data_IF_143568132779
#
_entry.id   IF_143568132779
#
_cell.length_a   1.000
_cell.length_b   1.000
_cell.length_c   1.000
_cell.angle_alpha   90.00
_cell.angle_beta   90.00
_cell.angle_gamma   90.00
#
_symmetry.space_group_name_H-M   'P 1'
#
loop_
_entity.id
_entity.type
_entity.pdbx_description
1 polymer ?
#
# COMPACT_ATOMS: atom_id res chain seq x y z
N UNK A 1 8.10 2.61 -5.06
CA UNK A 1 6.69 2.88 -4.88
C UNK A 1 6.44 3.74 -3.73
N UNK A 2 5.80 4.84 -3.67
CA UNK A 2 5.48 5.92 -2.78
C UNK A 2 4.35 6.37 -2.98
N UNK A 3 3.20 5.49 -1.83
CA UNK A 3 1.98 5.44 -1.84
C UNK A 3 1.44 6.41 -0.66
N UNK A 4 0.17 7.12 -0.88
CA UNK A 4 -0.38 8.21 0.36
C UNK A 4 -1.37 8.51 0.07
N UNK A 5 -2.09 8.08 1.80
CA UNK A 5 -3.71 8.48 1.69
C UNK A 5 -3.91 9.41 3.03
N UNK A 6 -4.67 10.99 2.63
CA UNK A 6 -4.45 11.49 3.88
C UNK A 6 -6.03 12.40 3.81
N UNK A 7 -6.35 12.96 4.74
CA UNK A 7 -7.51 13.67 5.33
C UNK A 7 -7.35 14.40 6.10
N UNK A 8 -8.06 16.11 6.40
CA UNK A 8 -7.50 16.98 7.43
C UNK A 8 -8.95 17.60 7.45
N UNK A 9 -9.58 17.57 8.76
CA UNK A 9 -10.61 18.84 9.23
C UNK A 9 -9.79 19.89 9.04
N UNK A 10 -9.93 20.68 8.24
CA UNK A 10 -9.99 22.19 8.45
C UNK A 10 -10.46 22.74 9.64
N UNK A 11 -9.32 23.96 10.73
CA UNK A 11 -9.97 24.22 11.75
C UNK A 11 -9.73 26.00 12.21
N UNK A 12 -10.44 26.86 12.24
CA UNK A 12 -9.93 28.13 12.91
C UNK A 12 -10.12 28.13 14.49
N UNK A 13 -9.24 29.20 14.61
CA UNK A 13 -9.09 28.84 16.20
C UNK A 13 -10.36 29.84 16.59
N UNK A 14 -11.40 29.04 17.05
CA UNK A 14 -12.98 29.11 17.88
C UNK A 14 -12.90 29.10 19.39
N UNK A 15 -13.06 30.41 20.10
CA UNK A 15 -13.27 30.38 21.54
C UNK A 15 -15.00 30.82 21.64
N UNK A 16 -15.29 31.98 20.93
CA UNK A 16 -16.53 32.61 21.28
C UNK A 16 -16.64 33.24 20.47
N UNK A 17 -16.86 33.34 19.00
CA UNK A 17 -16.92 34.30 17.64
C UNK A 17 -18.05 34.17 17.67
N UNK A 18 -18.75 36.03 16.86
CA UNK A 18 -19.58 36.33 16.01
C UNK A 18 -19.00 35.20 14.80
N UNK A 19 -20.54 34.63 14.16
CA UNK A 19 -20.17 33.79 12.91
C UNK A 19 -19.90 34.39 11.80
N UNK A 20 -19.88 35.72 11.08
CA UNK A 20 -18.95 36.57 10.24
C UNK A 20 -17.96 36.35 10.35
N UNK A 21 -17.51 36.61 11.42
CA UNK A 21 -15.75 36.77 11.96
C UNK A 21 -14.82 34.78 11.82
N UNK A 22 -16.15 34.19 11.60
CA UNK A 22 -15.58 32.85 11.69
C UNK A 22 -15.63 32.62 10.17
N UNK A 23 -16.63 33.08 9.57
CA UNK A 23 -16.62 32.95 8.16
C UNK A 23 -15.53 33.27 7.10
N UNK A 24 -15.55 34.43 7.61
CA UNK A 24 -13.76 35.64 7.12
C UNK A 24 -12.85 34.89 7.25
N UNK A 25 -12.20 34.31 8.71
CA UNK A 25 -11.02 33.33 9.32
C UNK A 25 -10.97 32.41 8.20
N UNK A 26 -11.96 31.12 8.06
CA UNK A 26 -11.88 29.79 7.32
C UNK A 26 -12.04 30.68 5.92
N UNK A 27 -12.46 31.28 5.37
CA UNK A 27 -12.34 31.98 3.96
C UNK A 27 -10.66 32.23 3.97
N UNK A 28 -10.17 33.22 4.95
CA UNK A 28 -8.39 33.36 4.97
C UNK A 28 -7.80 31.65 4.89
N UNK A 29 -8.55 30.74 5.65
CA UNK A 29 -7.76 29.96 5.67
C UNK A 29 -7.66 28.90 4.35
N UNK A 30 -8.81 28.40 3.81
CA UNK A 30 -9.15 28.21 2.56
C UNK A 30 -8.31 29.04 1.14
N UNK A 31 -8.27 30.28 1.53
CA UNK A 31 -7.07 30.75 0.43
C UNK A 31 -5.75 30.25 0.64
N UNK A 32 -5.49 30.49 1.73
CA UNK A 32 -3.89 30.10 1.96
C UNK A 32 -3.47 28.54 1.96
N UNK A 33 -4.84 27.88 2.03
CA UNK A 33 -4.44 25.93 1.94
C UNK A 33 -4.55 25.54 0.40
N UNK A 34 -5.47 26.96 -0.59
CA UNK A 34 -5.10 26.25 -1.59
C UNK A 34 -4.00 26.67 -2.49
N UNK A 35 -3.58 27.62 -2.00
CA UNK A 35 -1.65 28.08 -2.28
C UNK A 35 -1.13 27.13 -1.89
N UNK A 36 -1.14 26.52 -0.58
CA UNK A 36 -0.34 26.12 -0.02
C UNK A 36 -0.56 24.17 -0.85
N UNK A 37 -1.34 23.38 -1.21
CA UNK A 37 -2.30 22.74 -2.75
C UNK A 37 -1.42 23.16 -3.56
N UNK A 38 -1.44 24.42 -4.44
CA UNK A 38 -0.60 24.46 -5.44
C UNK A 38 0.76 24.90 -5.53
N UNK A 39 1.93 24.53 -4.37
CA UNK A 39 2.89 24.28 -4.58
C UNK A 39 3.34 22.95 -4.42
N UNK A 40 2.20 21.85 -3.54
CA UNK A 40 2.43 20.77 -3.34
C UNK A 40 1.76 19.89 -4.51
N UNK A 41 0.85 20.37 -5.47
CA UNK A 41 0.48 19.88 -6.16
C UNK A 41 1.30 19.40 -7.85
N UNK A 42 0.51 18.05 -8.10
CA UNK A 42 1.34 17.86 -9.61
C UNK A 42 0.21 16.96 -10.62
N UNK A 43 0.64 16.63 -11.09
CA UNK A 43 -0.26 15.91 -12.15
C UNK A 43 -0.76 14.17 -12.20
N UNK A 44 -0.05 13.47 -11.16
CA UNK A 44 0.10 12.32 -10.64
C UNK A 44 -0.76 12.03 -9.38
N UNK A 45 -0.94 13.05 -8.89
CA UNK A 45 -2.02 12.95 -7.34
C UNK A 45 -3.00 13.75 -7.23
N UNK A 46 -3.93 13.70 -6.03
CA UNK A 46 -5.09 14.20 -5.79
C UNK A 46 -4.74 15.04 -4.93
N UNK A 47 -4.81 16.48 -4.88
CA UNK A 47 -4.86 17.62 -3.70
C UNK A 47 -6.47 18.03 -4.06
N UNK A 48 -7.10 18.06 -3.10
CA UNK A 48 -8.18 19.21 -3.20
C UNK A 48 -8.49 19.74 -1.60
N UNK A 49 -9.56 20.77 -1.33
CA UNK A 49 -10.20 21.22 -0.56
C UNK A 49 -11.61 21.51 -0.51
N UNK A 50 -12.36 20.69 -0.16
CA UNK A 50 -13.39 21.36 -0.11
C UNK A 50 -14.60 21.54 0.91
N UNK A 51 -15.61 22.06 1.31
CA UNK A 51 -16.74 22.55 1.99
C UNK A 51 -17.79 21.38 1.56
N UNK A 52 -18.30 20.62 2.88
CA UNK A 52 -19.40 20.18 2.53
C UNK A 52 -20.40 20.60 3.86
N UNK A 53 -21.22 19.71 4.02
CA UNK A 53 -22.43 19.53 4.98
C UNK A 53 -21.90 20.31 6.22
N UNK A 54 -22.81 21.34 7.12
CA UNK A 54 -22.72 21.53 8.01
C UNK A 54 -21.18 22.22 8.03
N UNK A 55 -20.77 23.10 7.15
CA UNK A 55 -19.40 24.10 6.89
C UNK A 55 -18.44 23.40 7.53
N UNK A 56 -18.34 22.04 7.66
CA UNK A 56 -17.22 21.21 7.58
C UNK A 56 -16.00 20.68 6.58
N UNK A 57 -15.04 22.14 6.34
CA UNK A 57 -13.80 22.38 5.45
C UNK A 57 -12.88 21.26 5.72
N UNK A 58 -12.74 20.11 4.46
CA UNK A 58 -11.99 19.17 4.24
C UNK A 58 -10.99 19.12 3.45
N UNK A 59 -9.31 18.82 3.69
CA UNK A 59 -8.99 18.80 2.85
C UNK A 59 -8.33 17.01 2.19
N UNK A 60 -8.35 16.70 1.15
CA UNK A 60 -8.42 14.85 0.92
C UNK A 60 -7.09 15.39 0.24
N UNK A 61 -6.70 14.48 0.34
CA UNK A 61 -5.18 14.20 -0.46
C UNK A 61 -4.49 12.03 -0.75
N UNK A 62 -4.72 12.06 -2.26
CA UNK A 62 -4.00 10.92 -2.73
C UNK A 62 -3.01 11.00 -3.73
N UNK A 63 -2.46 10.08 -3.46
CA UNK A 63 -1.55 9.56 -4.65
C UNK A 63 -0.68 8.11 -4.81
N UNK A 64 -0.22 8.05 -5.87
CA UNK A 64 0.80 6.29 -6.33
C UNK A 64 2.05 6.96 -6.51
N UNK A 65 3.15 6.81 -6.49
CA UNK A 65 4.31 7.39 -7.38
C UNK A 65 5.21 6.41 -7.20
N UNK A 66 5.85 6.65 -8.45
CA UNK A 66 7.53 5.95 -8.55
C UNK A 66 8.67 5.81 -7.54
N UNK A 67 8.58 6.94 -7.05
CA UNK A 67 9.39 7.23 -5.72
C UNK A 67 9.11 8.55 -4.86
N UNK A 68 9.81 8.74 -3.88
CA UNK A 68 8.99 9.52 -2.43
C UNK A 68 8.66 10.84 -2.90
N UNK A 69 7.84 11.43 -2.05
CA UNK A 69 6.82 12.48 -2.90
C UNK A 69 7.26 12.99 -1.35
N UNK A 70 8.03 14.04 -0.63
CA UNK A 70 7.86 14.73 0.05
C UNK A 70 6.84 15.70 0.11
N UNK A 71 6.20 16.62 -0.73
CA UNK A 71 5.61 18.13 -0.73
C UNK A 71 3.97 17.44 0.37
N UNK A 72 3.52 16.13 -0.38
CA UNK A 72 2.16 15.77 0.96
C UNK A 72 2.50 15.85 2.48
N UNK A 73 3.51 15.71 3.12
CA UNK A 73 4.28 15.56 4.21
C UNK A 73 4.99 17.27 4.63
N UNK A 74 5.07 18.24 3.49
CA UNK A 74 5.09 19.42 3.51
C UNK A 74 3.53 20.21 3.69
N UNK A 75 2.87 19.58 2.86
CA UNK A 75 1.38 20.29 3.30
C UNK A 75 1.08 20.09 4.32
N UNK A 76 0.78 18.80 4.74
CA UNK A 76 0.52 18.21 5.95
C UNK A 76 1.23 19.35 7.46
N UNK A 77 2.28 19.52 7.31
CA UNK A 77 3.24 20.31 8.38
C UNK A 77 2.65 21.53 8.20
N UNK A 78 2.74 22.21 7.49
CA UNK A 78 1.96 23.47 7.13
C UNK A 78 1.05 23.13 7.44
N UNK A 79 0.06 22.46 7.30
CA UNK A 79 -1.64 22.55 8.15
C UNK A 79 -1.13 22.50 9.29
N UNK A 80 -0.67 22.06 10.01
CA UNK A 80 -0.03 21.39 11.59
C UNK A 80 0.33 23.00 11.82
N UNK A 81 1.37 23.62 11.78
CA UNK A 81 1.95 25.08 11.80
C UNK A 81 0.83 25.95 11.77
N UNK A 82 0.17 25.94 10.88
CA UNK A 82 -0.60 27.56 10.41
C UNK A 82 -2.13 27.26 10.60
N UNK A 83 -2.79 26.14 11.10
CA UNK A 83 -3.96 25.52 11.23
C UNK A 83 -4.21 24.51 12.54
N UNK A 84 -3.24 24.95 13.21
CA UNK A 84 -3.32 23.86 14.87
C UNK A 84 -4.81 23.03 15.32
N UNK A 85 -5.56 23.96 15.22
CA UNK A 85 -6.87 23.12 15.80
C UNK A 85 -7.48 22.43 14.44
N UNK A 86 -6.84 21.77 13.40
CA UNK A 86 -7.03 21.17 12.46
C UNK A 86 -6.64 19.56 13.11
N UNK A 87 -7.43 18.64 12.04
CA UNK A 87 -7.06 17.46 12.70
C UNK A 87 -6.72 16.50 11.45
N UNK A 88 -6.77 15.21 11.28
CA UNK A 88 -6.38 14.18 10.60
C UNK A 88 -5.60 13.77 10.40
N UNK A 89 -5.38 12.08 9.74
CA UNK A 89 -4.74 11.29 9.18
C UNK A 89 -3.94 11.48 7.88
N UNK A 90 -2.60 10.94 7.85
CA UNK A 90 -1.84 10.71 6.20
C UNK A 90 -1.42 9.10 6.63
N UNK A 91 -1.72 9.07 5.99
CA UNK A 91 -1.11 6.90 5.24
C UNK A 91 -0.25 7.08 4.55
N UNK A 92 0.71 6.37 4.68
CA UNK A 92 1.98 6.37 3.64
C UNK A 92 2.95 5.12 3.40
N UNK A 93 2.93 4.78 2.63
CA UNK A 93 3.71 2.81 2.31
C UNK A 93 4.79 3.61 1.59
N UNK A 94 5.98 3.39 1.57
CA UNK A 94 7.14 3.68 0.84
C UNK A 94 8.08 2.23 0.77
N UNK A 95 8.10 1.71 -0.35
CA UNK A 95 8.96 0.52 -0.58
C UNK A 95 10.81 1.16 -0.62
N UNK A 96 10.78 2.38 -0.58
CA UNK A 96 11.92 2.50 -0.62
C UNK A 96 12.76 2.71 0.50
N UNK A 97 11.84 2.49 1.88
CA UNK A 97 12.02 2.86 3.43
C UNK A 97 12.54 1.95 4.08
N UNK A 98 13.84 1.66 4.27
CA UNK A 98 14.72 0.60 4.95
C UNK A 98 14.17 0.06 6.18
N UNK A 99 13.49 -1.26 6.22
CA UNK A 99 13.19 -2.00 7.39
C UNK A 99 11.42 -1.55 7.62
N UNK A 100 10.84 -0.52 6.86
CA UNK A 100 9.57 -0.52 6.84
C UNK A 100 8.85 -0.27 5.30
N UNK A 101 9.38 -1.58 4.26
CA UNK A 101 8.87 -1.61 3.41
C UNK A 101 7.32 -1.88 3.02
N UNK A 102 7.22 -2.74 3.89
CA UNK A 102 5.92 -3.75 3.86
C UNK A 102 4.92 -2.87 4.96
N UNK A 103 5.14 -1.65 5.03
CA UNK A 103 4.48 -0.86 6.33
C UNK A 103 3.94 0.40 5.92
N UNK A 104 2.70 0.14 6.29
CA UNK A 104 2.04 1.95 6.18
C UNK A 104 2.57 2.25 6.94
N UNK A 105 3.03 3.86 7.28
CA UNK A 105 3.00 4.81 8.47
C UNK A 105 1.87 5.87 8.49
N UNK A 106 1.53 5.77 9.48
CA UNK A 106 0.48 6.91 9.54
C UNK A 106 0.99 7.96 10.44
N UNK A 107 0.74 9.27 9.63
CA UNK A 107 1.01 10.87 10.37
C UNK A 107 0.16 10.83 11.27
N UNK A 108 -0.08 11.29 12.62
CA UNK A 108 -1.28 11.85 13.22
C UNK A 108 -1.11 13.54 12.82
N UNK A 109 -2.17 14.46 12.54
CA UNK A 109 -2.28 15.51 12.86
C UNK A 109 -3.38 15.99 13.89
N UNK A 110 -2.94 16.78 14.88
CA UNK A 110 -3.84 17.14 16.00
C UNK A 110 -3.20 18.21 17.11
N UNK A 111 -3.87 19.51 17.15
CA UNK A 111 -3.50 20.42 17.84
C UNK A 111 -1.87 21.21 17.35
N UNK A 112 -1.89 21.19 16.32
CA UNK A 112 -0.18 21.52 15.63
C UNK A 112 0.65 20.63 15.31
N UNK A 113 0.42 19.32 15.97
CA UNK A 113 1.49 18.68 16.04
C UNK A 113 1.14 17.42 14.90
N UNK A 114 2.51 17.21 14.11
CA UNK A 114 2.32 16.22 12.80
C UNK A 114 2.93 15.23 12.93
N UNK A 115 2.99 13.60 13.37
CA UNK A 115 3.99 12.95 14.32
C UNK A 115 3.44 11.30 13.29
N UNK A 116 4.89 10.92 12.94
CA UNK A 116 4.75 9.55 12.16
C UNK A 116 4.22 8.90 13.76
N UNK A 117 3.60 7.34 13.28
CA UNK A 117 3.07 6.40 14.22
C UNK A 117 3.04 5.04 13.14
N UNK A 118 3.48 3.85 14.07
CA UNK A 118 2.85 2.46 13.03
C UNK A 118 1.77 2.72 13.23
N UNK A 119 1.26 1.79 11.92
CA UNK A 119 0.25 1.74 11.26
C UNK A 119 -0.72 0.40 12.21
N UNK A 120 -1.54 0.54 13.14
CA UNK A 120 -1.58 -1.31 13.45
C UNK A 120 -3.47 -1.53 12.38
N UNK A 121 -3.63 -0.98 11.53
CA UNK A 121 -4.81 -1.29 11.09
C UNK A 121 -4.78 -1.96 9.26
N UNK A 122 -3.50 -1.48 8.76
CA UNK A 122 -3.59 -2.21 7.34
C UNK A 122 -1.84 -2.69 7.30
N UNK A 123 -1.09 -2.79 8.46
CA UNK A 123 0.17 -3.22 7.96
C UNK A 123 0.32 -4.55 9.36
N UNK A 124 1.35 -4.98 8.75
CA UNK A 124 2.23 -5.58 7.37
C UNK A 124 0.92 -5.28 6.21
N UNK A 125 1.37 -4.77 4.89
CA UNK A 125 0.65 -4.94 3.64
C UNK A 125 0.58 -6.33 3.51
N UNK A 126 1.56 -6.99 2.94
CA UNK A 126 0.92 -8.48 3.25
C UNK A 126 1.57 -9.40 4.35
N UNK A 127 0.58 -10.01 4.61
CA UNK A 127 -0.59 -10.56 3.71
C UNK A 127 -2.00 -9.56 4.17
N UNK A 128 -1.70 -8.81 4.81
CA UNK A 128 -2.84 -8.19 5.63
C UNK A 128 -4.29 -7.31 4.05
N UNK A 129 -3.26 -6.52 3.20
CA UNK A 129 -3.67 -5.52 2.36
C UNK A 129 -3.62 -6.61 0.88
N UNK A 130 -2.44 -6.93 0.73
CA UNK A 130 -2.17 -7.38 -0.81
C UNK A 130 -1.67 -9.23 -0.04
N UNK A 131 -2.17 -10.45 -1.05
CA UNK A 131 -1.82 -11.45 -0.92
C UNK A 131 -0.51 -11.74 -1.04
N UNK A 132 0.23 -12.68 -0.27
CA UNK A 132 1.52 -12.82 -0.18
C UNK A 132 2.17 -13.40 -2.16
N UNK A 133 3.27 -12.60 -2.27
CA UNK A 133 3.55 -13.16 -3.96
C UNK A 133 4.17 -14.72 -3.75
N UNK A 134 3.51 -15.19 -4.66
CA UNK A 134 3.71 -16.36 -4.91
C UNK A 134 5.09 -16.75 -5.45
N UNK A 135 5.56 -15.30 -5.76
CA UNK A 135 7.08 -15.98 -6.83
C UNK A 135 8.32 -15.25 -5.36
N UNK A 136 8.03 -15.21 -4.14
CA UNK A 136 8.53 -14.39 -3.03
C UNK A 136 9.44 -15.67 -2.55
N UNK A 137 10.90 -15.83 -2.26
CA UNK A 137 11.55 -16.63 -2.78
C UNK A 137 11.58 -18.17 -1.63
N UNK A 138 10.94 -17.60 -0.62
CA UNK A 138 10.30 -18.47 0.22
C UNK A 138 9.64 -19.83 -0.83
N UNK A 139 8.57 -19.37 -1.37
CA UNK A 139 7.74 -20.12 -1.94
C UNK A 139 8.16 -20.84 -3.48
N UNK A 140 9.67 -19.93 -3.75
CA UNK A 140 10.42 -20.64 -5.05
C UNK A 140 11.24 -21.86 -3.79
N UNK A 141 12.07 -21.44 -2.93
CA UNK A 141 12.64 -22.69 -2.09
C UNK A 141 11.29 -24.11 -1.98
N UNK A 142 10.43 -23.51 -1.36
CA UNK A 142 9.47 -24.38 -1.17
C UNK A 142 9.44 -25.59 -2.22
N UNK A 143 8.92 -24.85 -3.48
CA UNK A 143 8.57 -25.26 -4.39
C UNK A 143 9.48 -25.83 -5.37
N UNK A 144 11.15 -25.77 -5.17
CA UNK A 144 12.13 -25.86 -5.69
C UNK A 144 11.64 -27.52 -5.17
N UNK A 145 12.18 -27.99 -3.63
CA UNK A 145 12.10 -28.94 -2.37
C UNK A 145 10.82 -29.27 -2.70
N UNK A 146 9.56 -29.47 -3.55
CA UNK A 146 8.60 -30.13 -3.32
C UNK A 146 8.94 -30.35 -5.26
N UNK A 147 9.55 -30.19 -6.09
CA UNK A 147 9.64 -30.69 -7.47
C UNK A 147 10.47 -31.73 -7.06
N UNK A 148 12.19 -31.33 -6.58
CA UNK A 148 12.85 -32.70 -6.05
C UNK A 148 12.11 -33.74 -5.61
N UNK A 149 11.58 -33.28 -4.64
CA UNK A 149 10.78 -34.66 -3.96
C UNK A 149 9.29 -35.41 -4.75
N UNK A 150 8.73 -34.68 -5.44
CA UNK A 150 7.98 -35.36 -6.50
C UNK A 150 8.78 -35.94 -7.32
N UNK A 151 9.88 -36.12 -8.20
CA UNK A 151 10.92 -36.52 -8.95
C UNK A 151 11.54 -37.63 -8.43
N UNK A 152 11.44 -37.68 -6.93
CA UNK A 152 11.87 -38.82 -6.43
C UNK A 152 11.18 -39.92 -5.99
N UNK A 153 10.07 -39.67 -5.42
CA UNK A 153 9.06 -39.87 -4.53
C UNK A 153 7.18 -40.51 -5.42
N UNK A 154 6.98 -39.59 -6.20
CA UNK A 154 5.55 -39.78 -6.84
C UNK A 154 4.61 -39.93 -5.34
N UNK A 155 4.72 -39.09 -4.27
CA UNK A 155 3.82 -39.28 -3.11
C UNK A 155 2.77 -37.82 -3.06
N UNK A 156 1.39 -38.23 -3.45
CA UNK A 156 0.39 -36.96 -2.61
C UNK A 156 0.75 -36.57 -1.56
N UNK A 157 0.89 -37.21 -0.56
CA UNK A 157 1.51 -36.80 0.75
C UNK A 157 2.71 -35.67 0.65
N UNK A 158 3.29 -35.45 -0.40
CA UNK A 158 4.14 -33.90 0.17
C UNK A 158 3.51 -32.72 -0.37
N UNK A 159 1.91 -33.44 -1.47
CA UNK A 159 1.39 -32.21 -1.62
C UNK A 159 0.25 -31.81 -0.59
N UNK A 160 0.04 -32.32 0.62
CA UNK A 160 -0.68 -32.22 1.48
C UNK A 160 -0.23 -31.19 2.72
N UNK A 161 1.05 -31.40 2.68
CA UNK A 161 1.92 -30.55 3.90
C UNK A 161 2.33 -28.37 3.22
N UNK A 162 1.83 -29.08 1.43
CA UNK A 162 2.02 -27.34 1.03
C UNK A 162 0.81 -27.09 0.97
N UNK A 163 -0.83 -27.45 1.24
CA UNK A 163 -2.07 -26.77 0.94
C UNK A 163 -2.17 -25.89 1.89
N UNK A 164 -1.25 -25.66 2.78
CA UNK A 164 -1.93 -24.79 4.10
C UNK A 164 -0.26 -23.49 3.75
N UNK A 165 0.48 -23.56 2.45
CA UNK A 165 1.15 -22.60 2.46
C UNK A 165 0.80 -22.05 0.67
N UNK A 166 0.15 -22.55 0.07
CA UNK A 166 -0.33 -22.62 -1.17
C UNK A 166 -1.42 -22.22 -1.21
N UNK A 167 -1.79 -21.71 -2.26
CA UNK A 167 -3.09 -21.35 -2.68
C UNK A 167 -3.55 -22.71 -3.93
N UNK A 168 -5.22 -23.03 -3.64
CA UNK A 168 -5.78 -24.09 -5.01
C UNK A 168 -4.82 -24.05 -6.28
N UNK A 169 -5.13 -22.80 -7.12
CA UNK A 169 -4.72 -22.29 -7.85
C UNK A 169 -2.52 -22.61 -8.07
N UNK A 170 -2.48 -22.42 -7.10
CA UNK A 170 -0.80 -22.26 -7.53
C UNK A 170 -0.61 -23.97 -7.30
N UNK A 171 -1.06 -24.71 -6.67
CA UNK A 171 -1.06 -26.02 -6.77
C UNK A 171 -1.55 -26.92 -8.17
N UNK A 172 -3.10 -26.34 -8.34
CA UNK A 172 -3.16 -26.59 -10.11
C UNK A 172 -1.74 -26.07 -10.86
N UNK A 173 -1.30 -25.13 -11.43
CA UNK A 173 -0.32 -24.71 -11.80
C UNK A 173 1.01 -25.55 -11.61
N UNK A 174 1.26 -26.46 -10.26
CA UNK A 174 2.05 -27.19 -9.93
C UNK A 174 2.00 -28.66 -10.62
N UNK A 175 0.86 -28.98 -10.69
CA UNK A 175 0.32 -30.28 -11.16
C UNK A 175 0.50 -30.06 -13.10
N UNK A 176 0.26 -29.01 -13.35
CA UNK A 176 0.38 -29.15 -15.27
C UNK A 176 1.96 -29.19 -15.16
N UNK A 177 2.96 -28.03 -14.49
CA UNK A 177 4.20 -28.20 -14.47
C UNK A 177 5.04 -29.63 -14.54
N UNK A 178 4.10 -30.31 -13.33
CA UNK A 178 5.02 -31.78 -13.05
C UNK A 178 4.45 -32.64 -14.23
N UNK A 179 3.21 -32.35 -14.60
CA UNK A 179 3.09 -33.49 -15.85
C UNK A 179 3.80 -33.36 -16.72
N UNK A 180 4.25 -31.68 -17.64
CA UNK A 180 4.46 -31.91 -18.50
C UNK A 180 5.96 -31.84 -18.48
N UNK A 181 6.20 -32.37 -17.33
CA UNK A 181 8.19 -32.68 -16.97
C UNK A 181 8.04 -34.07 -16.94
N UNK A 182 7.32 -34.88 -16.73
CA UNK A 182 7.10 -36.57 -17.10
C UNK A 182 6.94 -36.85 -18.41
N UNK A 183 6.35 -35.96 -19.13
CA UNK A 183 5.88 -36.24 -20.92
C UNK A 183 6.87 -36.18 -21.41
N UNK A 184 7.52 -35.27 -20.89
CA UNK A 184 9.24 -34.56 -22.20
C UNK A 184 10.26 -35.95 -21.37
N UNK A 185 9.81 -36.23 -20.04
CA UNK A 185 11.44 -37.17 -19.84
C UNK A 185 10.49 -38.77 -20.69
N UNK A 186 9.61 -39.04 -20.86
CA UNK A 186 9.62 -40.63 -21.53
C UNK A 186 9.59 -39.82 -22.72
N UNK A 187 9.64 -39.03 -23.61
CA UNK A 187 9.49 -39.04 -24.95
C UNK A 187 11.55 -38.84 -24.97
N UNK A 188 11.67 -38.51 -24.36
CA UNK A 188 13.45 -38.68 -24.30
C UNK A 188 14.60 -39.76 -23.59
N UNK A 189 13.65 -41.16 -23.49
CA UNK A 189 13.59 -42.53 -23.36
C UNK A 189 13.27 -43.24 -23.97
N UNK A 190 12.09 -42.80 -25.19
CA UNK A 190 11.68 -43.92 -26.09
C UNK A 190 13.40 -43.94 -27.39
N UNK A 191 13.59 -45.48 -27.58
CA UNK A 191 14.63 -46.05 -28.35
C UNK A 191 14.57 -45.32 -30.04
N UNK A 192 15.53 -44.94 -30.35
CA UNK A 192 15.23 -45.11 -32.11
C UNK A 192 14.54 -46.31 -32.58
N UNK A 193 13.15 -45.75 -33.09
CA UNK A 193 12.84 -47.16 -34.07
C UNK A 193 13.95 -48.08 -35.16
N UNK A 194 13.94 -49.16 -34.76
CA UNK A 194 15.25 -49.91 -35.68
C UNK A 194 14.75 -50.08 -36.90
N UNK A 195 15.24 -49.32 -37.84
CA UNK A 195 14.93 -49.46 -39.10
C UNK A 195 14.80 -51.07 -39.66
N UNK A 196 13.44 -51.86 -40.54
CA UNK A 196 13.93 -52.32 -41.40
C UNK A 196 13.27 -52.26 -42.90
#
# INVERSE_FOLDING_TARGET
MFEFHGWATIRVPDPDIDPTRRWELEAIAVARLREAIARADDQFSLFDVRQTGNELIVLYTHGLRNHRFHPVIELFQWVATELPDSYGLLYLRDDEAEGHENEFRVWRLARGVFEERSDPFLSPCTPTVEPPSPFACDVLFALLSLLDNLRTNHSEAALKELADFVTPEQIAFLRLLANHATEAQAESDTPPDNAV
#
